data_IF_043456159686
#
_entry.id   IF_043456159686
#
_cell.length_a   1.000
_cell.length_b   1.000
_cell.length_c   1.000
_cell.angle_alpha   90.00
_cell.angle_beta   90.00
_cell.angle_gamma   90.00
#
_symmetry.space_group_name_H-M   'P 1'
#
loop_
_entity.id
_entity.type
_entity.pdbx_description
1 polymer ?
#
# COMPACT_ATOMS: atom_id res chain seq x y z
N UNK A 1 3.68 13.34 39.78
CA UNK A 1 3.64 13.97 38.51
C UNK A 1 3.74 13.48 37.59
N UNK A 2 2.69 12.43 37.01
CA UNK A 2 2.55 11.98 35.95
C UNK A 2 3.03 13.39 34.00
N UNK A 3 4.54 12.77 33.87
CA UNK A 3 4.92 13.71 32.90
C UNK A 3 4.32 13.39 31.50
N UNK A 4 3.13 14.95 31.25
CA UNK A 4 2.43 14.37 30.28
C UNK A 4 3.63 14.29 28.44
N UNK A 5 3.96 13.61 28.42
CA UNK A 5 4.52 13.79 26.92
C UNK A 5 3.88 14.45 25.70
N UNK A 6 4.28 14.98 25.20
CA UNK A 6 4.41 15.89 24.03
C UNK A 6 4.57 15.35 22.88
N UNK A 7 4.06 15.21 21.87
CA UNK A 7 4.36 14.21 20.23
C UNK A 7 4.48 15.38 19.74
N UNK A 8 5.76 15.96 19.06
CA UNK A 8 5.96 16.39 17.62
C UNK A 8 6.05 15.75 16.80
N UNK A 9 5.54 16.78 15.22
CA UNK A 9 5.58 15.86 13.84
C UNK A 9 7.43 15.81 14.01
N UNK A 10 7.80 15.12 13.18
CA UNK A 10 9.34 15.28 12.90
C UNK A 10 9.06 16.44 11.34
N UNK A 11 10.28 17.17 10.96
CA UNK A 11 9.65 18.15 9.69
C UNK A 11 9.62 16.76 9.10
N UNK A 12 8.97 17.82 7.78
CA UNK A 12 8.38 17.43 6.61
C UNK A 12 9.29 17.85 5.92
N UNK A 13 9.42 17.17 4.39
CA UNK A 13 9.90 17.81 3.29
C UNK A 13 10.17 19.14 2.54
N UNK A 14 9.04 19.84 2.95
CA UNK A 14 8.79 21.12 2.92
C UNK A 14 9.42 21.89 3.89
N UNK A 15 9.41 21.95 5.41
CA UNK A 15 9.87 22.39 6.39
C UNK A 15 11.87 22.42 6.14
N UNK A 16 12.19 21.11 5.75
CA UNK A 16 13.64 21.47 5.63
C UNK A 16 13.92 21.91 4.06
N UNK A 17 13.31 21.50 3.31
CA UNK A 17 13.42 22.76 2.23
C UNK A 17 13.38 24.37 2.47
N UNK A 18 12.45 24.44 3.29
CA UNK A 18 12.77 26.08 3.99
C UNK A 18 13.81 26.18 4.86
N UNK A 19 14.61 25.17 5.47
CA UNK A 19 15.13 25.18 6.24
C UNK A 19 16.92 25.39 4.99
N UNK A 20 16.88 24.65 4.25
CA UNK A 20 17.77 24.97 2.78
C UNK A 20 18.02 25.98 2.67
N UNK A 21 17.03 26.69 2.19
CA UNK A 21 16.73 27.84 1.95
C UNK A 21 17.00 29.04 2.22
N UNK A 22 17.19 28.45 3.77
CA UNK A 22 17.76 30.43 3.96
C UNK A 22 18.96 29.86 4.54
N UNK A 23 19.55 28.37 5.03
CA UNK A 23 20.47 28.11 5.25
C UNK A 23 21.87 28.71 3.91
N UNK A 24 21.34 28.72 2.65
CA UNK A 24 21.85 29.25 1.54
C UNK A 24 21.17 30.40 1.03
N UNK A 25 20.63 30.99 1.75
CA UNK A 25 20.05 32.20 0.85
C UNK A 25 20.71 33.06 0.36
N UNK A 26 22.41 33.51 0.98
CA UNK A 26 22.84 34.38 -0.03
C UNK A 26 23.69 33.66 -0.86
N UNK A 27 23.49 32.41 -1.48
CA UNK A 27 24.04 32.18 -2.61
C UNK A 27 23.28 32.00 -4.10
N UNK A 28 23.42 31.76 -5.46
CA UNK A 28 22.75 31.67 -6.32
C UNK A 28 21.58 30.99 -6.32
N UNK A 29 20.88 30.91 -7.16
CA UNK A 29 19.31 29.95 -7.05
C UNK A 29 19.66 28.38 -7.71
N UNK A 30 20.59 28.51 -8.45
CA UNK A 30 21.38 27.57 -9.26
C UNK A 30 22.16 26.24 -7.84
N UNK A 31 22.97 27.29 -7.08
CA UNK A 31 23.64 26.39 -5.62
C UNK A 31 22.31 26.13 -4.90
N UNK A 32 21.37 26.61 -4.83
CA UNK A 32 20.54 26.56 -3.72
C UNK A 32 19.93 25.18 -4.73
N UNK A 33 19.39 25.00 -5.64
CA UNK A 33 18.52 23.79 -5.83
C UNK A 33 19.55 22.84 -6.22
N UNK A 34 20.97 22.93 -6.34
CA UNK A 34 21.95 21.54 -6.07
C UNK A 34 21.67 21.37 -4.69
N UNK A 35 21.73 21.79 -3.60
CA UNK A 35 21.99 21.74 -2.47
C UNK A 35 20.71 21.29 -1.68
N UNK A 36 19.51 21.39 -2.45
CA UNK A 36 18.53 20.99 -2.24
C UNK A 36 17.98 19.68 -2.79
N UNK A 37 18.55 19.28 -4.17
CA UNK A 37 18.67 17.72 -4.82
C UNK A 37 19.56 16.96 -3.77
N UNK A 38 20.76 17.49 -3.08
CA UNK A 38 21.50 16.35 -2.23
C UNK A 38 20.35 16.47 -1.22
N UNK A 39 20.13 17.15 -0.61
CA UNK A 39 19.49 17.17 0.85
C UNK A 39 17.86 16.03 0.86
N UNK A 40 17.28 16.23 0.05
CA UNK A 40 16.01 15.58 -0.96
C UNK A 40 16.32 14.07 -0.96
N UNK A 41 17.47 13.94 -1.95
CA UNK A 41 18.25 12.62 -1.65
C UNK A 41 18.62 11.84 -0.21
N UNK A 42 18.92 12.38 0.51
CA UNK A 42 19.14 12.13 1.94
C UNK A 42 18.18 11.67 2.94
N UNK A 43 17.07 12.83 2.59
CA UNK A 43 15.71 12.76 2.79
C UNK A 43 15.15 11.83 2.48
N UNK A 44 15.25 10.89 1.66
CA UNK A 44 14.71 9.51 0.72
C UNK A 44 15.18 8.54 1.33
N UNK A 45 16.54 8.58 1.68
CA UNK A 45 17.10 7.50 2.39
C UNK A 45 17.32 7.44 3.84
N UNK A 46 16.84 8.21 4.65
CA UNK A 46 17.35 8.65 6.54
C UNK A 46 15.70 9.28 7.16
N UNK A 47 15.33 9.82 5.76
CA UNK A 47 14.25 10.60 6.65
C UNK A 47 14.43 12.10 6.51
N UNK A 48 13.69 12.72 6.91
CA UNK A 48 13.47 14.26 7.74
C UNK A 48 14.50 14.52 8.88
N UNK A 49 15.46 13.72 9.29
CA UNK A 49 16.27 13.60 10.35
C UNK A 49 17.28 14.76 10.21
N UNK A 50 17.14 16.03 10.74
CA UNK A 50 18.30 17.29 10.71
C UNK A 50 19.65 16.56 11.08
N UNK A 51 19.81 16.23 11.99
CA UNK A 51 21.60 15.74 12.35
C UNK A 51 22.27 14.90 11.44
N UNK A 52 21.41 13.90 10.29
CA UNK A 52 21.62 13.45 9.71
C UNK A 52 21.41 13.45 7.85
N UNK A 53 21.00 14.54 7.60
CA UNK A 53 20.87 14.96 6.21
C UNK A 53 21.70 15.87 5.80
N UNK A 54 21.96 16.83 6.88
CA UNK A 54 22.82 18.02 6.16
C UNK A 54 23.95 17.65 6.69
N UNK A 55 24.54 16.43 6.91
CA UNK A 55 26.19 16.07 6.82
C UNK A 55 26.24 15.02 6.05
N UNK A 56 26.97 14.55 4.77
CA UNK A 56 27.39 13.37 3.67
C UNK A 56 27.31 12.58 4.71
N UNK A 57 28.54 12.49 5.73
CA UNK A 57 28.63 11.66 6.34
C UNK A 57 27.96 10.77 7.59
N UNK A 58 27.24 12.03 8.12
CA UNK A 58 26.44 11.28 9.12
C UNK A 58 25.55 10.77 8.51
N UNK A 59 25.05 11.46 6.97
CA UNK A 59 23.94 10.76 6.28
C UNK A 59 24.18 8.90 6.05
N UNK A 60 25.82 8.77 5.28
CA UNK A 60 26.12 7.88 5.19
C UNK A 60 26.38 7.17 6.11
N UNK A 61 26.60 7.18 7.29
CA UNK A 61 26.85 6.31 8.57
C UNK A 61 25.41 5.70 9.15
N UNK A 62 24.47 6.62 8.95
CA UNK A 62 23.10 6.05 9.49
C UNK A 62 22.33 5.37 8.31
N UNK A 63 22.83 5.30 6.86
CA UNK A 63 22.63 4.70 6.00
C UNK A 63 22.31 3.35 6.06
N UNK A 64 24.24 3.06 6.77
CA UNK A 64 24.62 2.00 7.15
C UNK A 64 24.27 1.30 8.31
N UNK A 65 23.89 1.74 9.50
CA UNK A 65 23.24 1.79 10.57
C UNK A 65 21.97 1.29 10.50
N UNK A 66 21.50 1.69 9.35
CA UNK A 66 19.88 0.86 8.97
C UNK A 66 20.07 -0.41 8.73
N UNK A 67 20.62 -0.31 7.51
CA UNK A 67 20.82 -1.50 6.93
C UNK A 67 21.12 -2.50 7.70
N UNK A 68 22.28 -2.28 8.17
CA UNK A 68 22.68 -3.38 9.66
C UNK A 68 21.72 -3.87 10.57
N UNK A 69 20.82 -2.95 10.95
CA UNK A 69 19.71 -3.17 11.50
C UNK A 69 19.02 -4.02 10.69
N UNK A 70 18.47 -3.56 9.76
CA UNK A 70 17.38 -4.16 8.77
C UNK A 70 17.68 -5.70 8.53
N UNK A 71 19.16 -5.91 8.09
CA UNK A 71 19.64 -7.12 7.67
C UNK A 71 20.23 -8.15 9.24
N UNK A 72 20.46 -7.56 10.40
CA UNK A 72 20.96 -8.26 10.94
C UNK A 72 19.48 -8.86 11.77
N UNK A 73 18.17 -8.54 11.52
CA UNK A 73 17.02 -8.59 12.49
C UNK A 73 16.14 -9.44 11.76
N UNK A 74 15.93 -10.68 12.22
CA UNK A 74 14.62 -11.34 11.70
C UNK A 74 13.43 -10.96 11.76
N UNK A 75 12.08 -11.05 10.65
CA UNK A 75 11.31 -10.55 10.36
C UNK A 75 10.12 -10.58 11.81
N UNK A 76 10.17 -10.80 12.33
CA UNK A 76 9.94 -11.45 13.97
C UNK A 76 9.88 -10.37 14.55
N UNK A 77 11.40 -10.27 15.09
CA UNK A 77 12.34 -9.19 15.32
C UNK A 77 11.71 -7.81 14.96
N UNK A 78 11.67 -7.58 14.07
CA UNK A 78 11.63 -6.28 13.43
C UNK A 78 9.57 -6.50 13.44
N UNK A 79 8.55 -6.94 13.10
CA UNK A 79 7.58 -6.85 13.60
C UNK A 79 7.58 -6.33 14.98
N UNK A 80 8.03 -6.86 15.56
CA UNK A 80 8.13 -6.55 17.11
C UNK A 80 8.37 -5.21 17.39
N UNK A 81 9.54 -4.97 17.49
CA UNK A 81 10.11 -3.84 17.68
C UNK A 81 9.66 -2.56 16.68
N UNK A 82 9.57 -2.38 15.58
CA UNK A 82 9.27 -1.57 15.22
C UNK A 82 7.70 -1.49 15.39
N UNK A 83 6.42 -1.93 15.53
CA UNK A 83 5.23 -1.82 15.74
C UNK A 83 4.67 -1.03 15.08
N UNK A 84 4.60 -1.74 13.85
CA UNK A 84 4.34 -0.61 12.48
C UNK A 84 3.04 -0.87 12.66
N UNK A 85 2.56 1.04 12.41
CA UNK A 85 0.95 1.13 12.79
C UNK A 85 0.15 0.74 13.93
N UNK A 86 0.84 0.42 15.06
CA UNK A 86 0.56 0.59 16.50
C UNK A 86 0.59 1.89 16.45
N UNK A 87 -0.40 2.14 17.81
CA UNK A 87 -0.86 3.66 18.12
C UNK A 87 0.22 2.92 19.46
N UNK A 88 0.52 3.80 20.11
CA UNK A 88 1.18 3.96 21.69
C UNK A 88 1.95 3.27 22.69
N UNK A 89 2.71 2.41 21.08
CA UNK A 89 4.21 1.74 21.85
C UNK A 89 5.41 2.35 20.70
N UNK A 90 5.98 3.38 21.51
CA UNK A 90 7.24 3.55 20.97
C UNK A 90 7.99 2.31 21.63
N UNK A 91 8.64 1.32 21.36
CA UNK A 91 9.34 0.21 21.69
C UNK A 91 10.60 1.12 21.20
N UNK A 92 10.77 1.66 22.59
CA UNK A 92 12.44 2.88 22.71
C UNK A 92 13.66 1.63 22.25
N UNK A 93 13.67 0.33 21.38
CA UNK A 93 14.34 -0.24 20.99
C UNK A 93 15.50 0.23 19.95
N UNK A 94 16.74 0.10 20.19
CA UNK A 94 17.85 0.72 18.80
C UNK A 94 17.40 0.09 17.48
N UNK A 95 16.04 -0.36 17.49
CA UNK A 95 15.68 -0.78 15.89
C UNK A 95 14.54 -0.18 15.38
N UNK A 96 13.95 0.71 16.69
CA UNK A 96 12.55 1.95 15.86
C UNK A 96 13.14 2.93 15.94
N UNK A 97 14.76 3.29 17.07
CA UNK A 97 15.41 4.21 16.50
C UNK A 97 15.99 4.87 14.97
N UNK A 98 16.26 3.88 14.94
CA UNK A 98 16.81 3.19 13.33
C UNK A 98 15.95 3.49 12.32
N UNK A 99 14.71 2.88 12.28
CA UNK A 99 14.08 2.78 11.10
C UNK A 99 12.35 3.46 11.28
N UNK A 100 11.94 3.98 12.45
CA UNK A 100 10.91 4.33 12.75
C UNK A 100 10.51 5.94 12.64
N UNK A 101 9.51 6.60 12.38
CA UNK A 101 8.88 7.36 12.79
C UNK A 101 7.92 7.48 13.24
N UNK A 102 7.48 8.66 14.21
CA UNK A 102 5.98 8.60 14.88
C UNK A 102 5.61 9.47 14.34
N UNK A 103 4.33 9.52 13.17
CA UNK A 103 3.46 10.90 12.72
C UNK A 103 1.89 10.47 13.39
N UNK A 104 1.64 11.67 13.48
CA UNK A 104 0.01 11.98 13.56
C UNK A 104 -0.78 12.22 12.76
N UNK A 105 -1.94 10.97 13.36
CA UNK A 105 -2.99 10.67 12.00
C UNK A 105 -4.42 11.14 12.73
N UNK A 106 -4.99 11.75 11.82
CA UNK A 106 -6.49 12.07 12.21
C UNK A 106 -7.50 11.40 11.86
N UNK A 107 -7.88 10.55 12.35
CA UNK A 107 -8.88 9.31 11.68
C UNK A 107 -10.70 9.86 12.11
N UNK A 108 -11.39 10.31 10.85
CA UNK A 108 -12.67 10.53 11.67
C UNK A 108 -13.11 11.28 12.47
N UNK A 109 -12.90 11.08 13.87
CA UNK A 109 -13.73 11.02 15.27
C UNK A 109 -12.91 12.62 15.70
N UNK A 110 -11.70 13.19 15.30
CA UNK A 110 -11.30 14.34 15.76
C UNK A 110 -10.04 13.98 16.54
N UNK A 111 -10.10 12.50 17.25
CA UNK A 111 -8.70 12.02 17.95
C UNK A 111 -7.55 11.74 16.49
N UNK A 112 -6.55 13.11 17.45
CA UNK A 112 -4.98 12.07 16.45
C UNK A 112 -4.54 11.35 17.82
N UNK A 113 -4.08 10.09 16.74
CA UNK A 113 -3.40 9.11 17.53
C UNK A 113 -1.98 9.12 16.84
N UNK A 114 -0.94 8.71 17.50
CA UNK A 114 0.37 8.75 16.85
C UNK A 114 0.76 7.09 16.35
N UNK A 115 0.92 7.36 14.98
CA UNK A 115 1.10 6.34 14.29
C UNK A 115 2.64 5.72 14.11
N UNK A 116 3.05 4.87 14.49
CA UNK A 116 4.59 4.57 13.77
C UNK A 116 4.18 3.96 12.38
N UNK A 117 5.64 5.03 11.34
CA UNK A 117 5.68 4.40 10.48
C UNK A 117 7.24 4.42 10.15
N UNK A 118 7.77 3.86 8.56
CA UNK A 118 8.94 3.20 9.02
C UNK A 118 9.41 5.00 8.13
N UNK A 119 10.67 5.15 8.53
CA UNK A 119 11.33 6.74 8.66
C UNK A 119 11.45 7.13 7.12
N UNK A 120 11.64 6.52 6.02
CA UNK A 120 12.35 7.15 4.64
C UNK A 120 12.05 5.73 3.69
N UNK A 121 11.07 6.67 2.69
CA UNK A 121 10.94 5.72 1.04
C UNK A 121 12.06 4.57 0.95
N UNK A 122 13.32 4.68 1.35
CA UNK A 122 14.33 3.97 1.25
C UNK A 122 14.05 2.48 2.04
N UNK A 123 14.41 2.90 3.06
CA UNK A 123 13.60 1.75 3.83
C UNK A 123 12.69 1.32 4.42
N UNK A 124 11.55 2.12 3.80
CA UNK A 124 10.49 1.43 3.39
C UNK A 124 10.34 0.05 2.59
N UNK A 125 11.06 0.72 1.23
CA UNK A 125 11.43 -0.53 0.64
C UNK A 125 12.15 -2.04 1.16
N UNK A 126 13.19 -1.66 1.60
CA UNK A 126 14.20 -2.49 2.52
C UNK A 126 13.30 -3.31 3.47
N UNK A 127 12.78 -3.12 4.36
CA UNK A 127 11.87 -3.33 5.43
C UNK A 127 10.85 -4.31 4.83
N UNK A 128 9.82 -3.89 4.00
CA UNK A 128 8.62 -4.36 3.91
C UNK A 128 9.09 -5.37 2.93
N UNK A 129 10.31 -5.37 1.71
CA UNK A 129 10.44 -6.32 1.24
C UNK A 129 10.80 -7.61 1.89
N UNK A 130 12.01 -7.37 3.00
CA UNK A 130 12.34 -8.19 4.31
C UNK A 130 10.97 -8.65 4.75
N UNK A 131 10.24 -8.33 5.23
CA UNK A 131 9.17 -9.07 6.28
C UNK A 131 7.92 -9.24 4.98
N UNK A 132 7.80 -8.79 4.01
CA UNK A 132 6.89 -9.77 2.52
C UNK A 132 7.85 -11.05 2.65
N UNK A 133 8.90 -11.18 2.35
CA UNK A 133 9.79 -12.79 1.76
C UNK A 133 9.72 -13.47 2.93
N UNK A 134 9.66 -13.03 4.41
CA UNK A 134 9.87 -13.77 5.22
C UNK A 134 8.20 -14.49 6.20
N UNK A 135 7.51 -13.14 5.81
CA UNK A 135 6.06 -13.62 6.45
C UNK A 135 5.34 -14.24 5.93
N UNK A 136 4.04 -14.96 6.03
CA UNK A 136 2.89 -15.23 5.61
C UNK A 136 2.18 -14.17 4.88
N UNK A 137 1.90 -14.28 3.92
CA UNK A 137 1.09 -13.43 3.51
C UNK A 137 -0.08 -12.79 4.10
N UNK A 138 -0.58 -14.11 4.46
CA UNK A 138 -1.54 -13.58 5.45
C UNK A 138 -1.50 -12.18 6.68
N UNK A 139 -0.10 -12.75 7.51
CA UNK A 139 0.18 -11.83 8.09
C UNK A 139 0.99 -10.45 7.81
N UNK A 140 1.60 -10.86 6.52
CA UNK A 140 1.62 -9.62 6.31
C UNK A 140 0.73 -8.61 5.61
N UNK A 141 -0.36 -9.36 5.06
CA UNK A 141 -1.24 -7.90 4.93
C UNK A 141 -1.99 -7.75 5.78
N UNK A 142 -2.04 -8.65 7.25
CA UNK A 142 -2.65 -8.10 8.84
C UNK A 142 -2.09 -6.69 8.76
N UNK A 143 -0.34 -7.02 8.90
CA UNK A 143 0.75 -5.50 9.15
C UNK A 143 0.20 -4.68 8.26
N UNK A 144 0.06 -4.58 6.82
CA UNK A 144 -0.40 -3.75 5.86
C UNK A 144 -1.31 -2.89 6.35
N UNK A 145 -2.45 -3.29 6.76
CA UNK A 145 -3.95 -2.93 7.16
C UNK A 145 -3.64 -1.75 8.20
N UNK A 146 -2.88 -2.32 9.50
CA UNK A 146 -2.86 -1.30 10.37
C UNK A 146 -1.94 0.14 9.98
N UNK A 147 -1.29 0.34 9.07
CA UNK A 147 -1.22 1.74 8.53
C UNK A 147 -1.16 2.31 7.13
N UNK A 148 -2.68 1.40 6.85
CA UNK A 148 -3.23 1.31 5.23
C UNK A 148 -3.00 2.81 4.72
N UNK A 149 -3.10 4.21 5.63
CA UNK A 149 -2.70 5.35 5.07
C UNK A 149 -1.62 5.63 4.57
N UNK A 150 -0.42 4.97 4.66
CA UNK A 150 0.44 5.31 4.58
C UNK A 150 1.31 4.08 3.81
N UNK A 151 0.67 2.72 3.24
CA UNK A 151 1.35 1.87 2.58
C UNK A 151 1.42 2.09 1.21
N UNK A 152 3.26 2.20 1.00
CA UNK A 152 3.45 2.47 -0.17
C UNK A 152 2.82 1.96 -1.74
N UNK A 153 2.30 2.97 -2.65
CA UNK A 153 0.99 2.52 -3.53
C UNK A 153 1.68 1.16 -4.53
N UNK A 154 3.38 1.12 -4.69
CA UNK A 154 3.68 -0.34 -5.10
C UNK A 154 2.93 -1.22 -4.54
N UNK A 155 2.78 -1.56 -2.68
CA UNK A 155 2.91 -2.76 -1.80
C UNK A 155 1.41 -2.75 -2.46
N UNK A 156 0.76 -1.60 -2.71
CA UNK A 156 -1.00 -1.98 -2.92
C UNK A 156 -1.34 -2.66 -4.27
N UNK A 157 -0.57 -1.94 -4.90
CA UNK A 157 -0.95 -2.97 -6.32
C UNK A 157 -0.46 -4.03 -5.92
N UNK A 158 0.44 -4.41 -5.11
CA UNK A 158 0.94 -6.06 -4.97
C UNK A 158 0.41 -7.08 -4.30
N UNK A 159 -0.15 -6.35 -3.55
CA UNK A 159 -1.43 -7.22 -2.05
C UNK A 159 -2.65 -6.89 -2.36
N UNK A 160 -3.45 -5.65 -3.06
CA UNK A 160 -4.64 -5.39 -2.71
C UNK A 160 -5.70 -6.24 -3.13
N UNK A 161 -5.61 -7.00 -4.35
CA UNK A 161 -6.32 -8.18 -4.99
C UNK A 161 -5.97 -9.33 -3.47
N UNK A 162 -4.85 -9.51 -2.93
CA UNK A 162 -5.33 -10.38 -2.16
C UNK A 162 -5.32 -10.31 -0.89
N UNK A 163 -5.53 -8.67 -0.66
CA UNK A 163 -6.22 -8.75 0.77
C UNK A 163 -7.66 -8.46 1.15
N UNK A 164 -8.16 -8.87 -0.30
CA UNK A 164 -9.80 -9.53 -0.44
C UNK A 164 -10.06 -10.48 0.48
N UNK A 165 -8.88 -11.54 0.68
CA UNK A 165 -8.85 -13.04 1.35
C UNK A 165 -9.31 -12.59 2.66
N UNK A 166 -8.78 -11.73 2.96
CA UNK A 166 -8.98 -11.19 4.64
C UNK A 166 -10.58 -10.89 4.80
N UNK A 167 -11.33 -11.76 5.64
CA UNK A 167 -12.57 -10.89 6.43
C UNK A 167 -12.88 -9.98 6.80
N UNK A 168 -11.72 -9.97 7.90
CA UNK A 168 -11.98 -8.02 8.72
C UNK A 168 -11.39 -7.02 7.51
N UNK A 169 -10.73 -7.42 6.62
CA UNK A 169 -10.63 -6.17 5.70
C UNK A 169 -11.65 -5.88 4.92
N UNK A 170 -12.37 -7.48 3.92
CA UNK A 170 -13.52 -6.82 3.53
C UNK A 170 -14.38 -6.33 3.93
N UNK A 171 -14.77 -7.03 5.55
CA UNK A 171 -15.58 -6.51 6.13
C UNK A 171 -15.50 -4.68 6.32
N UNK A 172 -14.19 -4.04 6.80
CA UNK A 172 -13.86 -2.52 6.53
C UNK A 172 -14.00 -2.21 5.31
N UNK A 173 -13.72 -2.47 4.10
CA UNK A 173 -13.59 -1.63 2.88
C UNK A 173 -15.20 -2.03 2.53
N UNK A 174 -16.38 -2.47 2.94
CA UNK A 174 -17.77 -3.09 2.56
C UNK A 174 -18.27 -1.69 2.77
N UNK A 175 -17.97 -1.44 4.00
CA UNK A 175 -18.40 -0.06 4.54
C UNK A 175 -18.23 1.66 4.03
N UNK A 176 -16.56 0.90 3.07
CA UNK A 176 -16.50 2.60 2.07
C UNK A 176 -16.36 2.39 0.88
N UNK A 177 -16.96 1.23 0.44
CA UNK A 177 -17.79 1.23 -1.25
C UNK A 177 -18.46 1.95 -1.23
N UNK A 178 -17.95 2.61 -2.78
CA UNK A 178 -18.82 4.08 -3.11
C UNK A 178 -18.77 3.67 -4.82
N UNK A 179 -20.25 3.62 -5.09
CA UNK A 179 -20.57 3.56 -6.56
C UNK A 179 -19.99 5.01 -7.46
N UNK A 180 -19.41 4.33 -8.62
CA UNK A 180 -19.00 5.13 -9.00
C UNK A 180 -19.77 5.29 -10.15
N UNK A 181 -20.60 6.52 -10.08
CA UNK A 181 -22.00 6.93 -10.32
C UNK A 181 -22.12 7.53 -12.07
N UNK A 182 -22.64 6.74 -12.61
CA UNK A 182 -22.60 7.54 -13.94
C UNK A 182 -23.34 8.67 -14.21
N UNK A 183 -23.05 9.71 -15.28
CA UNK A 183 -24.09 11.17 -15.12
C UNK A 183 -25.20 11.18 -15.50
N UNK A 184 -26.38 11.06 -14.98
CA UNK A 184 -27.66 11.19 -15.21
C UNK A 184 -28.51 10.32 -13.90
N UNK A 185 -27.67 9.82 -13.31
CA UNK A 185 -28.56 8.66 -12.66
C UNK A 185 -28.58 9.51 -11.05
N UNK A 186 -30.40 9.45 -10.62
CA UNK A 186 -30.16 9.84 -9.48
C UNK A 186 -29.76 8.86 -8.06
N UNK A 187 -30.20 7.78 -8.31
CA UNK A 187 -29.61 6.70 -7.03
C UNK A 187 -28.48 5.79 -6.96
N UNK A 188 -27.45 5.85 -6.32
CA UNK A 188 -26.62 4.89 -6.09
C UNK A 188 -27.02 3.48 -5.92
N UNK A 189 -26.54 2.82 -6.93
CA UNK A 189 -26.83 1.29 -7.02
C UNK A 189 -26.09 0.60 -5.39
N UNK A 190 -26.66 -0.43 -4.79
CA UNK A 190 -25.72 -1.12 -3.92
C UNK A 190 -24.58 -1.70 -4.56
N UNK A 191 -23.48 -1.88 -4.38
CA UNK A 191 -22.26 -2.72 -4.40
C UNK A 191 -22.36 -4.38 -4.69
N UNK A 192 -21.71 -4.99 -5.47
CA UNK A 192 -22.08 -6.62 -4.97
C UNK A 192 -22.23 -7.12 -3.26
N UNK A 193 -20.61 -6.31 -3.02
CA UNK A 193 -20.02 -6.72 -1.76
C UNK A 193 -20.86 -6.34 -0.63
N UNK A 194 -21.72 -5.37 -0.82
CA UNK A 194 -22.98 -4.89 0.54
C UNK A 194 -23.79 -5.41 0.36
N UNK A 195 -24.31 -5.84 -0.85
CA UNK A 195 -25.64 -7.03 -0.93
C UNK A 195 -25.71 -8.15 -0.51
N UNK A 196 -23.79 -8.86 -0.53
CA UNK A 196 -23.91 -9.58 -0.03
C UNK A 196 -22.51 -9.75 0.89
N UNK A 197 -23.39 -9.18 2.23
CA UNK A 197 -22.47 -8.43 2.91
C UNK A 197 -21.95 -9.85 4.15
N UNK A 198 -22.56 -11.05 4.07
CA UNK A 198 -22.19 -12.49 5.13
C UNK A 198 -21.53 -12.85 4.36
N UNK A 199 -20.80 -12.85 2.41
CA UNK A 199 -20.24 -14.32 2.03
C UNK A 199 -18.82 -13.14 2.32
N UNK A 200 -17.87 -14.51 1.59
CA UNK A 200 -16.55 -14.79 2.46
C UNK A 200 -15.90 -15.09 0.88
N UNK A 201 -15.03 -15.00 0.49
CA UNK A 201 -14.09 -15.22 -0.52
C UNK A 201 -13.34 -16.71 -0.34
N UNK A 202 -14.32 -17.87 -0.60
CA UNK A 202 -13.73 -19.31 -0.72
C UNK A 202 -12.27 -19.77 -0.74
N UNK A 203 -11.39 -18.92 -1.87
CA UNK A 203 -10.29 -19.16 -2.29
C UNK A 203 -9.99 -18.60 -3.06
N UNK A 204 -8.69 -18.51 -3.24
CA UNK A 204 -8.08 -17.11 -4.66
C UNK A 204 -7.29 -18.36 -5.70
N UNK A 205 -7.71 -17.88 -6.85
CA UNK A 205 -7.16 -18.90 -8.32
C UNK A 205 -6.64 -17.73 -8.94
N UNK A 206 -4.93 -18.35 -9.30
CA UNK A 206 -3.87 -17.67 -9.80
C UNK A 206 -4.47 -18.31 -11.27
N UNK A 207 -5.02 -17.52 -12.27
CA UNK A 207 -4.95 -17.83 -13.94
C UNK A 207 -3.65 -17.22 -14.37
N UNK A 208 -3.21 -18.42 -15.00
CA UNK A 208 -1.88 -18.06 -16.30
C UNK A 208 -2.44 -17.73 -17.10
N UNK A 209 -1.68 -17.04 -18.10
CA UNK A 209 -1.56 -16.89 -19.88
C UNK A 209 -2.80 -17.63 -20.21
N UNK A 210 -3.96 -17.61 -20.88
CA UNK A 210 -4.50 -18.58 -21.75
C UNK A 210 -4.00 -19.41 -22.35
N UNK A 211 -2.68 -19.07 -23.02
CA UNK A 211 -2.30 -19.92 -23.88
C UNK A 211 -1.46 -21.30 -23.22
N UNK A 212 -1.19 -21.42 -22.11
CA UNK A 212 -1.06 -21.96 -21.15
C UNK A 212 -2.04 -23.33 -20.29
N UNK A 213 -3.04 -22.70 -20.25
CA UNK A 213 -4.46 -23.46 -20.23
C UNK A 213 -4.61 -24.44 -21.10
N UNK A 214 -4.64 -25.64 -20.28
CA UNK A 214 -4.71 -26.74 -21.23
C UNK A 214 -6.53 -27.41 -21.62
N UNK A 215 -7.21 -26.73 -21.00
CA UNK A 215 -8.28 -26.55 -20.55
C UNK A 215 -9.65 -25.59 -20.21
N UNK A 216 -10.44 -25.00 -20.40
CA UNK A 216 -11.38 -23.87 -19.42
C UNK A 216 -11.78 -24.27 -18.39
N UNK A 217 -11.65 -23.54 -17.13
CA UNK A 217 -11.95 -23.93 -15.64
C UNK A 217 -13.56 -23.33 -15.57
N UNK A 218 -13.99 -24.18 -14.64
CA UNK A 218 -15.61 -24.59 -14.48
C UNK A 218 -15.61 -22.82 -13.88
N UNK A 219 -16.63 -21.92 -13.96
CA UNK A 219 -16.47 -20.85 -12.98
C UNK A 219 -17.47 -21.18 -11.58
N UNK A 220 -16.42 -20.53 -10.77
CA UNK A 220 -16.90 -20.78 -9.22
C UNK A 220 -17.13 -19.64 -8.38
N UNK A 221 -18.32 -19.35 -8.02
CA UNK A 221 -19.02 -18.34 -7.51
C UNK A 221 -18.21 -17.65 -5.94
N UNK A 222 -17.81 -16.63 -6.04
CA UNK A 222 -16.88 -16.17 -4.81
C UNK A 222 -15.44 -16.94 -4.57
N UNK A 223 -14.92 -16.89 -5.82
CA UNK A 223 -13.35 -17.44 -6.14
C UNK A 223 -12.81 -15.88 -6.10
N UNK A 224 -11.84 -15.57 -5.92
CA UNK A 224 -11.01 -14.47 -6.41
C UNK A 224 -10.03 -14.71 -7.25
N UNK A 225 -10.31 -14.48 -8.57
CA UNK A 225 -9.22 -14.87 -9.68
C UNK A 225 -8.55 -13.47 -9.81
N UNK A 226 -6.74 -13.93 -10.27
CA UNK A 226 -5.75 -13.06 -10.09
C UNK A 226 -5.14 -13.37 -11.53
N UNK A 227 -5.42 -12.65 -12.15
CA UNK A 227 -4.68 -13.03 -13.67
C UNK A 227 -3.22 -12.86 -13.82
N UNK A 228 -1.80 -13.58 -13.66
CA UNK A 228 -0.68 -13.46 -14.16
C UNK A 228 -0.17 -13.31 -15.49
N UNK A 229 -1.11 -12.47 -16.08
CA UNK A 229 -0.93 -11.70 -17.34
C UNK A 229 -0.44 -10.11 -17.33
N UNK A 230 0.83 -10.00 -17.60
CA UNK A 230 0.83 -8.49 -17.82
C UNK A 230 0.06 -7.73 -18.55
N UNK A 231 -0.77 -6.62 -18.01
CA UNK A 231 -1.37 -5.85 -18.54
C UNK A 231 -2.70 -6.89 -18.90
N UNK A 232 -3.33 -7.81 -18.01
CA UNK A 232 -4.53 -8.21 -18.34
C UNK A 232 -5.43 -6.67 -18.40
N UNK A 233 -6.62 -7.27 -19.20
CA UNK A 233 -7.66 -5.98 -19.71
C UNK A 233 -8.38 -5.79 -18.63
N UNK A 234 -8.54 -4.46 -18.55
CA UNK A 234 -9.51 -3.61 -17.43
C UNK A 234 -9.42 -3.85 -15.92
N UNK A 235 -9.01 -5.44 -15.33
CA UNK A 235 -8.80 -5.41 -14.08
C UNK A 235 -7.34 -6.07 -13.79
N UNK A 236 -7.22 -6.19 -12.53
CA UNK A 236 -6.41 -6.23 -11.47
C UNK A 236 -6.44 -8.42 -10.92
N UNK A 237 -7.66 -8.00 -10.88
CA UNK A 237 -8.40 -8.94 -10.28
C UNK A 237 -9.73 -9.04 -10.60
N UNK A 238 -10.84 -10.22 -10.11
CA UNK A 238 -12.40 -10.26 -10.62
C UNK A 238 -12.88 -11.57 -9.96
N UNK A 239 -14.33 -11.94 -9.76
CA UNK A 239 -14.86 -12.57 -9.31
C UNK A 239 -16.31 -12.67 -9.27
N UNK A 240 -16.88 -13.75 -9.46
CA UNK A 240 -18.41 -13.98 -9.99
C UNK A 240 -19.13 -13.86 -8.48
N UNK A 241 -20.39 -13.78 -9.30
CA UNK A 241 -21.19 -13.49 -7.51
C UNK A 241 -22.53 -14.45 -8.20
N UNK A 242 -23.30 -15.17 -7.64
CA UNK A 242 -24.76 -15.88 -7.83
C UNK A 242 -25.52 -15.05 -8.05
N UNK A 243 -25.74 -14.70 -9.33
CA UNK A 243 -26.75 -13.85 -9.36
C UNK A 243 -27.59 -14.19 -10.78
N UNK A 244 -28.55 -13.83 -11.29
CA UNK A 244 -29.46 -13.92 -12.75
C UNK A 244 -29.92 -12.83 -12.72
N UNK A 245 -29.05 -12.23 -13.79
CA UNK A 245 -27.93 -12.45 -14.62
C UNK A 245 -26.80 -12.42 -13.64
N UNK A 246 -26.05 -13.33 -14.13
CA UNK A 246 -24.71 -13.71 -13.46
C UNK A 246 -23.97 -12.59 -13.40
N UNK A 247 -23.04 -11.79 -12.22
CA UNK A 247 -22.73 -10.81 -12.25
C UNK A 247 -20.99 -10.65 -11.66
N UNK A 248 -20.30 -10.18 -12.80
CA UNK A 248 -18.94 -10.04 -12.52
C UNK A 248 -18.24 -8.69 -11.53
N UNK A 249 -17.68 -9.21 -10.96
CA UNK A 249 -16.85 -7.70 -10.04
C UNK A 249 -15.79 -7.81 -10.42
N UNK A 250 -15.40 -6.63 -11.13
CA UNK A 250 -13.81 -6.55 -11.41
C UNK A 250 -12.97 -5.59 -10.24
N UNK A 251 -11.72 -5.91 -9.80
CA UNK A 251 -11.16 -5.41 -9.09
C UNK A 251 -10.11 -4.37 -9.96
N UNK A 252 -9.42 -3.26 -9.51
CA UNK A 252 -8.72 -2.58 -10.01
C UNK A 252 -8.06 -1.45 -8.81
N UNK A 253 -6.60 -1.36 -8.84
CA UNK A 253 -5.80 -1.34 -7.89
C UNK A 253 -4.73 -0.19 -8.15
N UNK A 254 -4.29 -0.62 -9.56
CA UNK A 254 -3.42 0.49 -10.41
C UNK A 254 -3.98 1.99 -10.64
N UNK A 255 -3.57 2.95 -9.71
CA UNK A 255 -3.52 4.46 -10.27
C UNK A 255 -3.21 4.99 -11.14
N UNK A 256 -2.01 4.66 -11.85
CA UNK A 256 -1.59 4.89 -13.11
C UNK A 256 -2.23 4.68 -14.62
N UNK A 257 -2.70 5.90 -15.00
CA UNK A 257 -3.68 6.03 -16.24
C UNK A 257 -5.29 5.25 -15.83
N UNK A 258 -5.88 6.35 -15.86
CA UNK A 258 -7.07 5.55 -16.50
C UNK A 258 -6.88 4.37 -17.55
N UNK A 259 -7.14 3.30 -17.64
CA UNK A 259 -7.49 2.28 -19.05
C UNK A 259 -8.79 2.92 -19.13
N UNK A 260 -8.69 3.65 -20.37
CA UNK A 260 -9.64 4.38 -21.17
C UNK A 260 -10.38 2.88 -21.84
N UNK A 261 -12.01 2.48 -20.77
CA UNK A 261 -12.58 1.28 -21.68
C UNK A 261 -13.02 2.21 -23.03
N UNK A 262 -12.25 1.59 -23.55
CA UNK A 262 -12.60 1.35 -24.98
C UNK A 262 -13.58 0.62 -25.47
N UNK A 263 -14.04 0.11 -26.43
CA UNK A 263 -15.25 -0.67 -27.13
C UNK A 263 -13.91 -1.95 -27.30
N UNK A 264 -12.78 -1.88 -28.05
CA UNK A 264 -11.69 -2.93 -27.87
C UNK A 264 -10.88 -3.50 -27.10
N UNK A 265 -10.91 -3.17 -25.95
CA UNK A 265 -10.18 -3.22 -24.28
C UNK A 265 -11.82 -4.34 -23.86
N UNK A 266 -12.74 -3.90 -24.00
CA UNK A 266 -14.03 -4.42 -23.51
C UNK A 266 -14.20 -6.30 -24.24
N UNK A 267 -14.27 -5.92 -25.12
CA UNK A 267 -14.00 -7.34 -26.10
C UNK A 267 -12.86 -7.92 -25.88
N UNK A 268 -11.72 -7.51 -25.51
CA UNK A 268 -10.34 -8.23 -25.36
C UNK A 268 -10.68 -8.90 -23.87
N UNK A 269 -11.11 -8.18 -23.42
CA UNK A 269 -11.53 -8.85 -22.32
C UNK A 269 -12.47 -9.92 -21.71
N UNK A 270 -13.13 -9.63 -22.47
CA UNK A 270 -14.40 -10.67 -23.02
C UNK A 270 -13.55 -11.97 -23.90
N UNK A 271 -13.25 -11.60 -24.39
CA UNK A 271 -11.90 -12.76 -25.16
C UNK A 271 -11.07 -13.29 -24.44
N UNK A 272 -10.63 -12.98 -23.51
CA UNK A 272 -9.91 -13.75 -22.45
C UNK A 272 -10.76 -14.52 -21.66
N UNK A 273 -11.75 -13.97 -21.31
CA UNK A 273 -12.66 -14.65 -20.30
C UNK A 273 -13.62 -15.87 -20.68
N UNK A 274 -13.82 -15.76 -22.13
CA UNK A 274 -14.34 -17.15 -22.69
C UNK A 274 -12.98 -18.31 -22.88
N UNK A 275 -11.81 -17.31 -23.15
CA UNK A 275 -11.36 -18.69 -23.03
C UNK A 275 -10.42 -18.72 -22.03
N UNK A 276 -10.45 -18.66 -20.73
CA UNK A 276 -10.61 -19.26 -19.30
C UNK A 276 -11.32 -20.02 -18.68
N UNK A 277 -12.76 -19.33 -19.28
CA UNK A 277 -13.95 -20.41 -18.18
C UNK A 277 -15.33 -21.21 -19.26
N UNK A 278 -15.89 -22.31 -18.55
CA UNK A 278 -16.54 -23.25 -19.40
C UNK A 278 -18.64 -22.47 -19.06
N UNK A 279 -18.99 -21.69 -20.10
CA UNK A 279 -20.28 -21.00 -19.49
C UNK A 279 -20.40 -19.44 -18.85
N UNK A 280 -19.75 -18.80 -19.40
CA UNK A 280 -19.51 -18.00 -19.24
C UNK A 280 -20.37 -16.50 -19.58
N UNK A 281 -20.99 -16.81 -20.88
CA UNK A 281 -22.02 -16.64 -21.97
C UNK A 281 -23.54 -16.35 -21.21
#
# INVERSE_FOLDING_TARGET
MDATAIVTNCPEGNDVRAMCIWMKRNRPLQEQAEYWKEVRGRINNVGPILRSIFSKQACDDRIKACHQAVDGSTASELERNLCIGCCYSSNDSDLSRKLVKVVRVRRGNSIELPLNVLISPHLERETLSRLESEMKQSDFILLLLRFWDYVPPYIIEKCAVSAFLNEDFLRAIRVKIKELRPPGRREPHSCALKEHSDTSFTRKEVLPPPERLSNPVAVDHWVLYEPKVQNFPLVDGFFFVDSNPMTLVGLRTNTAGGHHTTTSTVRQFTECLTAYFNGWE
#
